data_IF_515301880381
#
_entry.id   IF_515301880381
#
_cell.length_a   1.000
_cell.length_b   1.000
_cell.length_c   1.000
_cell.angle_alpha   90.00
_cell.angle_beta   90.00
_cell.angle_gamma   90.00
#
_symmetry.space_group_name_H-M   'P 1'
#
loop_
_entity.id
_entity.type
_entity.pdbx_description
1 polymer ?
#
# COMPACT_ATOMS: atom_id res chain seq x y z
N UNK A 1 -8.88 12.22 9.63
CA UNK A 1 -9.45 12.66 8.93
C UNK A 1 -10.70 12.21 8.64
N UNK A 2 -11.73 13.21 8.48
CA UNK A 2 -12.91 12.68 7.78
C UNK A 2 -12.92 12.39 6.40
N UNK A 3 -14.00 11.40 6.13
CA UNK A 3 -14.23 11.07 4.84
C UNK A 3 -15.08 12.06 4.32
N UNK A 4 -14.89 12.29 3.15
CA UNK A 4 -16.14 12.75 2.15
C UNK A 4 -17.65 11.75 1.99
N UNK A 5 -18.68 12.09 2.83
CA UNK A 5 -19.59 11.43 2.93
C UNK A 5 -19.95 11.43 1.19
N UNK A 6 -19.55 11.88 0.01
CA UNK A 6 -19.99 12.19 -0.96
C UNK A 6 -19.68 11.26 -2.37
N UNK A 7 -18.32 10.95 -1.47
CA UNK A 7 -17.03 9.98 -2.57
C UNK A 7 -17.78 8.89 -2.29
N UNK A 8 -18.30 8.15 -3.47
CA UNK A 8 -18.74 6.10 -3.47
C UNK A 8 -17.96 5.89 -4.93
N UNK A 9 -17.87 4.77 -4.96
CA UNK A 9 -17.69 3.55 -6.68
C UNK A 9 -18.23 2.74 -6.10
N UNK A 10 -19.57 2.69 -6.84
CA UNK A 10 -20.25 1.65 -7.07
C UNK A 10 -19.46 0.49 -7.80
N UNK A 11 -18.73 0.25 -8.94
CA UNK A 11 -18.25 -0.63 -9.89
C UNK A 11 -17.07 -1.31 -9.15
N UNK A 12 -16.94 -1.17 -7.65
CA UNK A 12 -16.18 -1.43 -6.64
C UNK A 12 -17.02 -2.06 -5.47
N UNK A 13 -18.01 -1.71 -5.30
CA UNK A 13 -18.75 -2.27 -3.73
C UNK A 13 -18.78 -4.08 -3.84
N UNK A 14 -18.30 -3.97 -2.43
CA UNK A 14 -17.87 -5.24 -1.86
C UNK A 14 -16.73 -5.94 -2.36
N UNK A 15 -15.36 -5.55 -2.97
CA UNK A 15 -14.89 -5.76 -3.61
C UNK A 15 -13.41 -5.68 -2.65
N UNK A 16 -12.82 -6.49 -3.19
CA UNK A 16 -10.93 -6.25 -2.75
C UNK A 16 -10.24 -6.14 -4.54
N UNK A 17 -9.71 -4.32 -4.71
CA UNK A 17 -9.06 -4.27 -5.74
C UNK A 17 -7.64 -3.92 -5.25
N UNK A 18 -6.88 -4.90 -6.39
CA UNK A 18 -5.80 -4.43 -6.51
C UNK A 18 -5.02 -3.28 -6.95
N UNK A 19 -4.21 -2.44 -6.51
CA UNK A 19 -3.95 -1.25 -6.79
C UNK A 19 -2.11 -1.28 -6.52
N UNK A 20 -1.61 -0.26 -7.28
CA UNK A 20 -0.02 0.48 -7.01
C UNK A 20 -0.21 1.91 -6.70
N UNK A 21 0.68 1.61 -5.61
CA UNK A 21 0.92 3.34 -5.55
C UNK A 21 3.07 3.66 -6.00
N UNK A 22 2.84 4.56 -6.49
CA UNK A 22 3.47 4.90 -7.15
C UNK A 22 4.27 6.69 -6.83
N UNK A 23 5.36 6.80 -6.03
CA UNK A 23 6.28 8.09 -5.83
C UNK A 23 6.80 8.18 -6.91
N UNK A 24 6.55 9.32 -8.37
CA UNK A 24 7.33 9.55 -9.06
C UNK A 24 7.89 10.96 -9.00
N UNK A 25 9.58 10.96 -9.40
CA UNK A 25 9.90 12.32 -9.70
C UNK A 25 9.94 13.03 -10.88
N UNK A 26 9.31 14.02 -10.71
CA UNK A 26 9.59 15.32 -12.18
C UNK A 26 10.15 16.27 -11.78
N UNK A 27 10.48 16.04 -12.98
CA UNK A 27 11.64 17.27 -14.21
C UNK A 27 10.58 18.10 -15.07
N UNK A 28 10.30 19.46 -15.00
CA UNK A 28 9.96 19.99 -15.96
C UNK A 28 8.48 19.27 -16.49
N UNK A 29 7.40 19.21 -15.25
CA UNK A 29 6.53 18.07 -15.91
C UNK A 29 6.70 16.74 -17.17
N UNK A 30 8.33 16.46 -16.61
CA UNK A 30 8.26 14.86 -17.87
C UNK A 30 8.91 13.79 -15.94
N UNK A 31 8.63 12.85 -15.96
CA UNK A 31 9.02 11.91 -15.28
C UNK A 31 9.98 11.66 -15.40
N UNK A 32 10.92 11.63 -14.32
CA UNK A 32 12.35 11.35 -14.43
C UNK A 32 13.24 9.56 -13.53
N UNK A 33 12.16 9.73 -12.76
CA UNK A 33 12.69 8.53 -11.74
C UNK A 33 11.68 8.09 -10.86
N UNK A 34 11.54 6.98 -10.49
CA UNK A 34 9.93 6.26 -9.63
C UNK A 34 10.89 6.12 -8.50
N UNK A 35 10.51 6.92 -7.14
CA UNK A 35 11.08 6.52 -6.36
C UNK A 35 10.44 5.61 -5.12
N UNK A 36 9.79 5.19 -5.49
CA UNK A 36 8.42 3.74 -4.87
C UNK A 36 7.43 3.07 -6.04
N UNK A 37 7.79 1.78 -5.49
CA UNK A 37 6.61 1.18 -5.91
C UNK A 37 5.99 0.28 -4.89
N UNK A 38 4.56 0.40 -4.37
CA UNK A 38 4.09 -0.49 -3.69
C UNK A 38 2.97 -1.20 -4.46
N UNK A 39 2.70 -2.30 -3.75
CA UNK A 39 1.62 -2.92 -4.43
C UNK A 39 0.26 -3.51 -3.37
N UNK A 40 -0.61 -2.58 -3.20
CA UNK A 40 -1.84 -2.79 -1.83
C UNK A 40 -2.64 -3.00 -2.65
N UNK A 41 -3.61 -4.19 -1.77
CA UNK A 41 -5.12 -4.36 -1.67
C UNK A 41 -5.79 -3.47 -1.15
N UNK A 42 -6.92 -2.98 -1.86
CA UNK A 42 -7.89 -1.87 -1.48
C UNK A 42 -9.07 -2.87 -0.97
N UNK A 43 -10.01 -2.84 0.34
CA UNK A 43 -10.86 -3.16 0.61
C UNK A 43 -12.46 -2.07 0.47
N UNK A 44 -13.58 -2.29 -0.26
CA UNK A 44 -14.54 -1.51 -0.65
C UNK A 44 -15.47 -2.32 0.05
N UNK A 45 -16.52 -1.74 1.11
CA UNK A 45 -17.93 -2.19 1.72
C UNK A 45 -18.88 -2.43 0.71
N UNK A 46 -20.03 -2.71 1.69
CA UNK A 46 -21.40 -2.80 0.68
C UNK A 46 -21.88 -1.61 0.39
N UNK A 47 -21.61 -0.59 0.97
CA UNK A 47 -22.19 0.90 0.60
C UNK A 47 -21.17 1.72 -0.30
N UNK A 48 -19.86 0.87 -1.20
CA UNK A 48 -19.47 1.25 -2.00
C UNK A 48 -18.21 2.45 -1.80
N UNK A 49 -17.96 2.12 -0.88
CA UNK A 49 -16.74 3.00 0.26
C UNK A 49 -15.50 2.14 0.47
N UNK A 50 -14.61 2.60 0.73
CA UNK A 50 -13.26 2.30 1.24
C UNK A 50 -13.60 1.77 2.33
N UNK A 51 -13.55 0.67 2.80
CA UNK A 51 -13.88 -0.37 4.21
C UNK A 51 -12.86 0.78 5.65
N UNK A 52 -13.69 1.47 6.16
CA UNK A 52 -13.06 2.01 7.54
C UNK A 52 -12.42 1.05 8.48
N UNK A 53 -12.85 -0.02 8.73
CA UNK A 53 -12.49 -0.62 9.78
C UNK A 53 -11.13 -1.60 9.09
N UNK A 54 -10.98 -1.96 7.64
CA UNK A 54 -9.85 -2.81 6.85
C UNK A 54 -8.93 -1.44 6.74
N UNK A 55 -9.06 -0.17 6.39
CA UNK A 55 -7.97 0.86 6.48
C UNK A 55 -7.41 1.16 8.02
N UNK A 56 -8.40 1.07 9.28
CA UNK A 56 -7.87 1.48 10.40
C UNK A 56 -6.85 0.36 10.55
N UNK A 57 -7.30 -0.80 10.62
CA UNK A 57 -6.54 -2.07 10.72
C UNK A 57 -5.35 -1.99 9.89
N UNK A 58 -5.20 -1.48 8.91
CA UNK A 58 -3.76 -1.25 7.73
C UNK A 58 -2.90 -0.27 8.76
N UNK A 59 -3.87 0.82 8.92
CA UNK A 59 -2.80 1.88 9.37
C UNK A 59 -1.92 1.33 11.06
N UNK A 60 -2.99 0.16 11.93
CA UNK A 60 -2.69 0.14 12.92
C UNK A 60 -1.51 -0.97 12.62
N UNK A 61 -1.44 -1.77 11.58
CA UNK A 61 -0.24 -2.83 11.38
C UNK A 61 0.93 -2.21 11.11
N UNK A 62 0.93 -1.00 9.72
CA UNK A 62 1.43 0.26 9.58
C UNK A 62 2.58 0.13 10.80
N UNK A 63 2.24 1.19 12.42
CA UNK A 63 2.69 1.71 12.72
C UNK A 63 3.57 0.48 13.88
N UNK A 64 3.28 -0.87 13.54
CA UNK A 64 4.60 -1.84 14.01
C UNK A 64 5.22 -2.63 13.17
N UNK A 65 5.27 -1.75 11.71
CA UNK A 65 6.46 -2.39 10.83
C UNK A 65 7.52 -1.88 11.21
N UNK A 66 8.09 -0.81 11.74
CA UNK A 66 8.87 -0.26 12.08
C UNK A 66 9.48 -1.24 13.57
N UNK A 67 10.93 -1.34 13.75
CA UNK A 67 11.36 -1.79 14.89
C UNK A 67 11.16 -1.07 15.65
N UNK A 68 10.64 -0.70 16.95
CA UNK A 68 10.67 -0.15 17.73
C UNK A 68 12.19 0.32 18.11
N UNK A 69 12.33 1.39 18.30
CA UNK A 69 13.39 2.72 18.72
C UNK A 69 13.60 2.18 19.81
N UNK A 70 14.76 1.05 20.51
CA UNK A 70 14.94 0.88 22.08
C UNK A 70 16.36 1.47 22.41
N UNK A 71 16.09 2.41 23.53
CA UNK A 71 17.02 2.91 24.35
C UNK A 71 18.26 1.89 25.12
N UNK A 72 17.55 0.73 25.07
CA UNK A 72 18.42 -0.69 26.24
C UNK A 72 17.73 -1.70 25.55
N UNK A 73 18.49 -2.89 24.75
CA UNK A 73 18.17 -3.97 24.89
C UNK A 73 17.85 -5.12 25.72
N UNK A 74 17.34 -5.78 26.31
CA UNK A 74 17.30 -7.14 27.09
C UNK A 74 18.24 -8.16 26.57
N UNK A 75 19.64 -8.46 26.80
CA UNK A 75 19.85 -9.65 25.63
C UNK A 75 19.48 -11.20 25.76
N UNK A 76 18.25 -11.63 26.55
CA UNK A 76 17.81 -12.27 26.51
C UNK A 76 16.40 -12.82 25.89
N UNK A 77 15.46 -11.60 25.57
CA UNK A 77 14.51 -11.54 25.13
C UNK A 77 14.43 -10.73 23.51
N UNK A 78 14.09 -11.80 22.47
CA UNK A 78 14.30 -11.42 20.98
C UNK A 78 12.85 -10.95 20.99
N UNK A 79 13.14 -9.44 20.38
CA UNK A 79 11.50 -8.91 20.08
C UNK A 79 11.47 -8.94 18.36
N UNK A 80 10.76 -9.87 18.33
CA UNK A 80 9.91 -10.10 16.44
C UNK A 80 9.13 -9.87 16.19
N UNK A 81 8.26 -8.83 17.22
CA UNK A 81 6.87 -8.49 16.79
C UNK A 81 7.18 -7.95 15.30
N UNK A 82 7.38 -6.72 15.07
CA UNK A 82 7.73 -5.93 13.72
C UNK A 82 7.80 -6.95 12.64
N UNK A 83 8.68 -8.60 12.66
CA UNK A 83 8.33 -9.67 12.00
C UNK A 83 6.87 -9.90 11.33
N UNK A 84 6.74 -10.28 13.05
CA UNK A 84 5.22 -10.84 12.67
C UNK A 84 4.06 -10.11 11.76
N UNK A 85 4.04 -8.89 12.30
CA UNK A 85 3.39 -7.59 12.04
C UNK A 85 3.59 -7.31 10.38
N UNK A 86 4.48 -7.14 10.00
CA UNK A 86 5.50 -7.53 8.97
C UNK A 86 4.67 -8.23 8.03
N UNK A 87 4.39 -9.69 8.44
CA UNK A 87 3.95 -10.66 7.97
C UNK A 87 2.18 -10.79 7.32
N UNK A 88 1.86 -10.36 8.64
CA UNK A 88 0.68 -10.34 8.50
C UNK A 88 0.07 -9.17 7.90
N UNK A 89 1.03 -8.12 7.70
CA UNK A 89 0.67 -6.62 6.74
C UNK A 89 0.99 -7.35 5.04
N UNK A 90 1.96 -7.98 4.96
CA UNK A 90 2.09 -8.16 4.03
C UNK A 90 1.34 -9.23 3.04
N UNK A 91 0.76 -10.34 3.85
CA UNK A 91 -0.65 -11.11 3.51
C UNK A 91 -1.55 -10.69 3.48
N UNK A 92 -2.15 -10.05 4.25
CA UNK A 92 -3.56 -9.35 4.26
C UNK A 92 -3.85 -8.13 3.32
N UNK A 93 -2.50 -6.76 2.81
CA UNK A 93 -2.21 -5.73 2.10
C UNK A 93 -2.02 -5.73 1.10
N UNK A 94 -0.95 -6.90 0.89
CA UNK A 94 -0.29 -6.51 -0.57
C UNK A 94 -0.52 -7.29 -1.33
N UNK A 95 0.20 -7.42 -2.27
CA UNK A 95 -0.33 -8.12 -3.91
C UNK A 95 1.19 -7.88 -4.39
N UNK A 96 2.15 -9.20 -5.43
CA UNK A 96 2.89 -9.23 -6.38
C UNK A 96 2.69 -9.28 -7.51
N UNK A 97 2.88 -7.78 -8.44
CA UNK A 97 2.58 -7.47 -9.85
C UNK A 97 3.35 -9.12 -10.66
N UNK A 98 2.69 -8.98 -11.57
CA UNK A 98 3.34 -10.17 -12.77
C UNK A 98 4.31 -8.98 -13.46
N UNK A 99 4.95 -9.14 -14.11
CA UNK A 99 6.23 -8.77 -14.72
C UNK A 99 5.38 -7.58 -15.90
N UNK A 100 4.67 -8.08 -16.32
CA UNK A 100 4.09 -7.85 -17.47
C UNK A 100 2.94 -6.74 -16.97
N UNK A 101 2.58 -6.58 -15.42
CA UNK A 101 1.58 -5.51 -14.98
C UNK A 101 2.97 -4.54 -14.56
N UNK A 102 3.93 -4.94 -14.27
CA UNK A 102 4.98 -4.12 -13.75
C UNK A 102 5.58 -3.00 -15.41
N UNK A 103 5.74 -3.85 -16.48
CA UNK A 103 6.29 -3.64 -17.79
C UNK A 103 4.92 -2.34 -18.11
N UNK A 104 3.84 -2.76 -18.24
CA UNK A 104 2.58 -1.64 -18.19
C UNK A 104 2.47 -0.46 -17.72
N UNK A 105 3.04 -0.67 -16.44
CA UNK A 105 3.33 0.61 -15.41
C UNK A 105 4.45 1.49 -16.03
N UNK A 106 5.47 0.67 -16.45
CA UNK A 106 6.53 1.77 -16.55
C UNK A 106 6.33 2.19 -17.97
N UNK A 107 5.89 1.76 -18.91
CA UNK A 107 5.56 2.61 -20.35
C UNK A 107 4.56 3.18 -20.13
N UNK A 108 3.41 3.18 -19.12
CA UNK A 108 2.27 4.15 -18.99
C UNK A 108 3.24 5.59 -18.14
N UNK A 109 4.17 5.60 -17.72
CA UNK A 109 4.79 6.57 -16.33
C UNK A 109 5.69 7.25 -17.77
N UNK A 110 6.68 6.41 -18.02
CA UNK A 110 7.56 7.08 -19.26
C UNK A 110 7.12 7.28 -20.80
N UNK A 111 6.29 7.09 -21.04
CA UNK A 111 5.60 7.04 -22.36
C UNK A 111 6.46 6.49 -23.24
N UNK A 112 7.33 5.17 -23.02
CA UNK A 112 8.27 4.80 -23.87
C UNK A 112 7.26 4.67 -25.44
N UNK A 113 7.35 5.42 -26.35
CA UNK A 113 6.78 4.96 -27.47
C UNK A 113 7.25 3.46 -28.06
N UNK A 114 6.65 2.83 -28.28
CA UNK A 114 7.06 1.26 -29.54
C UNK A 114 8.26 1.62 -30.52
#
# INVERSE_FOLDING_TARGET
MRRDPDISFPQYAGKRVRYAEMAIEFENRKPVEILRMEYFIMYFDSKERIDGAVRDDMMSLGVNLTPPIYFKNDPVVIDAQHQFAKKRFDHQFRWNPTSEIEMAILKAIFKTKP
#
